data_IF_158232597237
#
_entry.id   IF_158232597237
#
_cell.length_a   1.000
_cell.length_b   1.000
_cell.length_c   1.000
_cell.angle_alpha   90.00
_cell.angle_beta   90.00
_cell.angle_gamma   90.00
#
_symmetry.space_group_name_H-M   'P 1'
#
loop_
_entity.id
_entity.type
_entity.pdbx_description
1 polymer ?
#
# COMPACT_ATOMS: atom_id res chain seq x y z
N UNK A 1 -4.25 11.45 -18.27
CA UNK A 1 -5.68 10.99 -17.67
C UNK A 1 -5.44 9.40 -17.94
N UNK A 2 -5.66 9.30 -16.05
CA UNK A 2 -5.36 7.87 -16.34
C UNK A 2 -4.78 6.33 -16.77
N UNK A 3 -4.93 6.29 -17.99
CA UNK A 3 -3.89 5.40 -18.63
C UNK A 3 -2.19 5.94 -18.98
N UNK A 4 -2.47 7.38 -19.22
CA UNK A 4 -0.94 7.43 -19.08
C UNK A 4 -0.40 7.75 -18.09
N UNK A 5 -0.96 7.54 -16.40
CA UNK A 5 -0.52 7.48 -15.21
C UNK A 5 0.21 6.30 -14.94
N UNK A 6 -0.90 4.67 -15.78
CA UNK A 6 -0.26 3.56 -15.83
C UNK A 6 0.72 3.58 -16.45
N UNK A 7 0.80 3.77 -17.83
CA UNK A 7 2.33 3.73 -18.62
C UNK A 7 3.36 4.82 -18.05
N UNK A 8 3.31 5.68 -17.18
CA UNK A 8 4.15 6.00 -16.27
C UNK A 8 4.60 5.49 -14.94
N UNK A 9 3.84 4.59 -14.74
CA UNK A 9 4.75 3.96 -13.40
C UNK A 9 4.95 1.94 -13.96
N UNK A 10 4.38 2.20 -15.60
CA UNK A 10 5.14 0.71 -15.82
C UNK A 10 7.02 0.87 -15.88
N UNK A 11 7.22 -0.37 -15.33
CA UNK A 11 8.95 -0.49 -15.07
C UNK A 11 9.52 -0.42 -16.44
N UNK A 12 9.01 -1.17 -18.08
CA UNK A 12 9.75 -1.22 -19.25
C UNK A 12 10.06 0.50 -19.38
N UNK A 13 8.92 1.23 -19.09
CA UNK A 13 8.65 3.27 -19.33
C UNK A 13 9.34 3.94 -18.24
N UNK A 14 9.80 3.19 -17.38
CA UNK A 14 9.87 3.79 -15.84
C UNK A 14 10.86 5.30 -16.06
N UNK A 15 10.26 6.62 -16.04
CA UNK A 15 10.92 7.94 -16.38
C UNK A 15 12.50 7.86 -15.43
N UNK A 16 12.22 7.48 -14.77
CA UNK A 16 13.48 7.40 -13.46
C UNK A 16 14.59 6.64 -14.17
N UNK A 17 14.21 5.39 -14.51
CA UNK A 17 15.40 4.58 -15.26
C UNK A 17 16.06 6.07 -16.33
N UNK A 18 15.34 6.48 -17.49
CA UNK A 18 16.09 7.31 -18.77
C UNK A 18 16.31 8.85 -18.16
N UNK A 19 16.53 9.25 -17.01
CA UNK A 19 16.54 9.98 -16.33
C UNK A 19 18.21 10.55 -16.79
N UNK A 20 18.91 11.90 -17.47
CA UNK A 20 20.12 12.24 -17.95
C UNK A 20 20.85 12.61 -16.42
N UNK A 21 20.09 13.04 -15.91
CA UNK A 21 20.98 13.27 -14.37
C UNK A 21 20.46 13.23 -12.88
N UNK A 22 20.72 13.57 -12.02
CA UNK A 22 20.66 13.45 -10.47
C UNK A 22 19.76 14.30 -10.23
N UNK A 23 19.60 15.57 -10.60
CA UNK A 23 18.26 16.44 -10.20
C UNK A 23 17.14 15.93 -10.77
N UNK A 24 17.52 15.94 -11.94
CA UNK A 24 16.12 14.89 -12.84
C UNK A 24 15.12 13.78 -12.09
N UNK A 25 16.25 12.89 -11.89
CA UNK A 25 15.88 11.35 -11.22
C UNK A 25 15.27 12.05 -9.81
N UNK A 26 15.82 12.90 -9.16
CA UNK A 26 15.05 13.32 -7.88
C UNK A 26 13.73 13.90 -8.12
N UNK A 27 13.70 15.11 -8.34
CA UNK A 27 12.22 15.73 -9.22
C UNK A 27 11.39 14.26 -10.00
N UNK A 28 12.00 13.43 -10.81
CA UNK A 28 10.89 12.39 -11.16
C UNK A 28 10.43 11.33 -10.03
N UNK A 29 11.51 11.05 -9.27
CA UNK A 29 11.00 10.04 -7.83
C UNK A 29 9.80 11.23 -7.02
N UNK A 30 10.12 12.10 -7.26
CA UNK A 30 8.96 12.31 -6.44
C UNK A 30 7.46 12.60 -6.80
N UNK A 31 7.09 12.78 -8.22
CA UNK A 31 6.63 12.80 -9.37
C UNK A 31 5.97 11.15 -8.83
N UNK A 32 6.87 10.79 -9.41
CA UNK A 32 6.71 8.88 -9.76
C UNK A 32 5.99 8.83 -8.55
N UNK A 33 6.19 8.93 -7.26
CA UNK A 33 5.46 8.43 -5.62
C UNK A 33 3.87 9.22 -5.88
N UNK A 34 3.99 10.63 -6.18
CA UNK A 34 2.76 11.24 -5.91
C UNK A 34 2.02 10.14 -7.45
N UNK A 35 2.14 10.22 -8.35
CA UNK A 35 1.64 9.72 -8.95
C UNK A 35 1.03 8.14 -9.07
N UNK A 36 1.86 7.50 -8.33
CA UNK A 36 1.58 6.11 -7.78
C UNK A 36 0.36 5.99 -6.78
N UNK A 37 0.99 7.12 -5.62
CA UNK A 37 -0.27 6.82 -4.49
C UNK A 37 -1.76 8.08 -4.98
N UNK A 38 -2.08 8.69 -6.42
CA UNK A 38 -2.65 9.02 -6.89
C UNK A 38 -3.78 7.73 -7.04
N UNK A 39 -2.66 7.16 -8.32
CA UNK A 39 -3.13 5.24 -8.90
C UNK A 39 -4.03 4.66 -7.47
N UNK A 40 -3.11 4.02 -6.77
CA UNK A 40 -3.40 3.32 -5.89
C UNK A 40 -4.59 4.00 -4.81
N UNK A 41 -4.98 5.38 -4.71
CA UNK A 41 -6.37 5.59 -4.28
C UNK A 41 -7.27 5.47 -4.81
N UNK A 42 -6.72 5.80 -6.17
CA UNK A 42 -8.05 5.74 -7.15
C UNK A 42 -8.80 4.44 -7.30
N UNK A 43 -7.81 3.12 -7.67
CA UNK A 43 -8.08 1.72 -7.78
C UNK A 43 -8.49 1.23 -6.70
N UNK A 44 -7.85 1.86 -5.19
CA UNK A 44 -9.24 1.66 -4.05
C UNK A 44 -10.05 1.49 -3.86
N UNK A 45 -10.66 2.63 -4.29
CA UNK A 45 -12.34 3.37 -4.34
C UNK A 45 -12.49 2.71 -4.90
N UNK A 46 -12.22 1.97 -6.20
CA UNK A 46 -12.91 1.33 -7.51
C UNK A 46 -12.87 -0.15 -7.43
N UNK A 47 -11.95 -0.52 -6.25
CA UNK A 47 -12.20 -1.80 -5.94
C UNK A 47 -11.39 -3.04 -6.93
N UNK A 48 -10.83 -1.97 -7.26
CA UNK A 48 -9.81 -2.76 -8.27
C UNK A 48 -7.97 -3.46 -7.71
N UNK A 49 -8.12 -4.01 -6.74
CA UNK A 49 -7.07 -3.96 -5.71
C UNK A 49 -5.74 -4.29 -6.52
N UNK A 50 -5.90 -5.69 -7.61
CA UNK A 50 -4.29 -5.59 -7.93
C UNK A 50 -3.78 -4.72 -8.63
N UNK A 51 -4.37 -4.01 -9.16
CA UNK A 51 -3.68 -2.38 -9.73
C UNK A 51 -3.66 -1.66 -8.43
N UNK A 52 -4.15 -1.10 -7.33
CA UNK A 52 -4.02 -1.00 -6.20
C UNK A 52 -2.08 -1.38 -5.63
N UNK A 53 -2.31 -2.53 -5.23
CA UNK A 53 -1.14 -3.14 -4.85
C UNK A 53 0.29 -3.40 -5.66
N UNK A 54 0.00 -2.99 -6.94
CA UNK A 54 1.12 -2.76 -8.22
C UNK A 54 1.43 -1.58 -7.89
N UNK A 55 0.44 -0.28 -7.90
CA UNK A 55 1.14 1.05 -7.67
C UNK A 55 1.65 1.81 -6.41
N UNK A 56 1.12 1.00 -5.22
CA UNK A 56 1.79 0.97 -4.18
C UNK A 56 3.33 0.63 -4.04
N UNK A 57 3.20 -0.98 -4.36
CA UNK A 57 4.30 -1.73 -4.17
C UNK A 57 5.73 -0.84 -5.23
N UNK A 58 5.41 0.00 -6.05
CA UNK A 58 6.20 0.69 -6.87
C UNK A 58 6.50 1.88 -6.40
N UNK A 59 5.42 2.66 -5.84
CA UNK A 59 5.54 3.79 -4.38
C UNK A 59 6.71 3.78 -3.32
N UNK A 60 6.22 2.36 -3.37
CA UNK A 60 7.09 1.77 -1.97
C UNK A 60 8.64 1.38 -2.51
N UNK A 61 8.83 1.04 -3.34
CA UNK A 61 10.28 0.36 -3.90
C UNK A 61 10.71 2.10 -3.83
N UNK A 62 10.52 3.15 -3.77
CA UNK A 62 11.03 4.30 -3.89
C UNK A 62 11.27 5.55 -2.40
N UNK A 63 9.78 4.90 -1.51
CA UNK A 63 9.64 5.17 -0.41
C UNK A 63 9.08 4.06 0.38
N UNK A 64 9.71 3.62 1.06
CA UNK A 64 9.58 2.58 2.20
C UNK A 64 8.64 3.19 3.13
N UNK A 65 8.92 4.05 3.44
CA UNK A 65 8.27 4.74 4.62
C UNK A 65 7.39 5.64 4.20
N UNK A 66 6.62 5.59 3.35
CA UNK A 66 5.21 5.95 2.94
C UNK A 66 3.74 5.99 3.55
N UNK A 67 3.42 6.45 3.90
CA UNK A 67 2.31 5.91 5.07
C UNK A 67 1.54 5.86 4.02
N UNK A 68 1.18 6.65 3.16
CA UNK A 68 -0.35 6.59 2.43
C UNK A 68 -0.30 5.54 1.81
N UNK A 69 0.75 4.78 1.17
CA UNK A 69 1.15 3.51 0.38
C UNK A 69 1.07 1.99 1.61
N UNK A 70 1.86 2.33 2.44
CA UNK A 70 1.58 1.39 3.60
C UNK A 70 0.08 1.08 4.18
N UNK A 71 -0.69 2.32 4.36
CA UNK A 71 -2.10 2.16 4.58
C UNK A 71 -3.01 1.47 3.68
N UNK A 72 -2.83 2.26 2.12
CA UNK A 72 -3.58 1.47 1.04
C UNK A 72 -3.39 0.37 0.89
N UNK A 73 -2.02 -0.41 1.17
CA UNK A 73 -1.88 -2.02 0.96
C UNK A 73 -2.31 -2.78 1.71
N UNK A 74 -2.14 -1.96 2.90
CA UNK A 74 -2.86 -3.02 4.27
C UNK A 74 -4.57 -2.83 4.23
N UNK A 75 -5.11 -1.93 3.68
CA UNK A 75 -6.76 -2.02 3.14
C UNK A 75 -6.68 -2.83 1.90
N UNK A 76 -6.25 -2.94 1.19
CA UNK A 76 -6.34 -3.28 0.10
C UNK A 76 -6.52 -5.38 0.42
N UNK A 77 -5.23 -5.53 1.13
CA UNK A 77 -5.03 -6.93 1.27
C UNK A 77 -6.59 -7.42 2.74
N UNK A 78 -6.91 -6.52 2.97
CA UNK A 78 -7.96 -6.59 4.31
C UNK A 78 -9.46 -6.79 3.49
N UNK A 79 -9.30 -5.77 2.81
CA UNK A 79 -10.44 -5.78 1.36
C UNK A 79 -10.66 -7.15 0.91
N UNK A 80 -9.13 -7.92 0.21
CA UNK A 80 -8.95 -8.88 -0.35
C UNK A 80 -9.53 -10.03 0.35
N UNK A 81 -9.92 -10.05 1.91
CA UNK A 81 -9.54 -11.47 2.79
C UNK A 81 -8.69 -11.62 3.31
N UNK A 82 -6.92 -11.02 2.83
CA UNK A 82 -6.02 -11.84 2.80
C UNK A 82 -5.15 -11.17 3.95
N UNK A 83 -5.92 -11.24 5.94
CA UNK A 83 -5.46 -10.38 6.48
C UNK A 83 -4.11 -11.29 7.08
N UNK A 84 -3.61 -11.79 6.82
CA UNK A 84 -2.16 -12.41 7.41
C UNK A 84 -1.30 -11.20 6.18
N UNK A 85 -1.56 -11.26 5.23
CA UNK A 85 -0.23 -10.10 4.45
C UNK A 85 -1.24 -8.33 4.83
N UNK A 86 -2.29 -7.94 5.27
CA UNK A 86 -2.98 -6.90 5.84
C UNK A 86 -1.82 -6.34 6.77
N UNK A 87 -1.91 -6.97 7.74
CA UNK A 87 -1.34 -6.77 9.31
C UNK A 87 0.25 -6.02 9.03
N UNK A 88 1.25 -6.71 8.60
CA UNK A 88 2.39 -6.11 8.26
C UNK A 88 3.02 -4.89 7.84
N UNK A 89 1.94 -4.27 7.04
CA UNK A 89 1.98 -2.81 6.30
C UNK A 89 0.60 -1.98 7.31
N UNK A 90 -0.22 -2.47 7.93
CA UNK A 90 -0.06 -1.59 8.70
C UNK A 90 0.14 -1.53 10.64
N UNK A 91 0.75 -2.40 10.94
CA UNK A 91 1.82 -2.31 11.52
C UNK A 91 3.28 -0.90 11.58
N UNK A 92 3.38 -1.46 10.32
CA UNK A 92 4.94 -0.43 9.86
C UNK A 92 3.94 1.06 9.76
N UNK A 93 2.85 1.12 9.29
CA UNK A 93 2.17 2.61 9.74
C UNK A 93 1.97 3.11 10.67
N UNK A 94 1.18 2.05 11.90
CA UNK A 94 1.50 2.65 12.74
C UNK A 94 3.03 2.71 13.58
N UNK A 95 4.29 2.46 13.38
CA UNK A 95 5.16 2.93 14.15
C UNK A 95 5.68 4.27 13.04
N UNK A 96 5.52 4.08 12.16
CA UNK A 96 6.29 5.67 11.83
C UNK A 96 5.19 6.82 12.08
N UNK A 97 4.24 6.73 12.34
CA UNK A 97 2.85 7.00 12.54
C UNK A 97 3.06 7.71 14.25
N UNK A 98 3.83 6.91 14.81
CA UNK A 98 4.34 7.04 16.45
C UNK A 98 5.45 8.38 16.73
N UNK A 99 6.11 8.35 15.55
CA UNK A 99 7.09 9.23 15.03
C UNK A 99 6.94 10.60 14.46
N UNK A 100 5.58 10.74 13.63
CA UNK A 100 5.50 11.73 12.48
C UNK A 100 4.25 12.29 12.98
N UNK A 101 3.61 12.71 14.07
CA UNK A 101 2.01 13.15 13.69
C UNK A 101 1.07 14.11 12.95
N UNK A 102 1.72 13.73 11.75
CA UNK A 102 0.85 14.06 10.00
C UNK A 102 0.40 13.54 9.45
N UNK A 103 0.05 12.24 9.82
CA UNK A 103 -1.59 11.39 9.46
C UNK A 103 -2.39 11.98 9.36
N UNK A 104 -3.18 11.82 7.74
CA UNK A 104 -4.76 12.21 7.40
C UNK A 104 -5.05 10.92 7.92
N UNK A 105 -4.50 9.68 8.30
CA UNK A 105 -5.59 8.34 8.37
C UNK A 105 -5.45 8.30 9.79
N UNK A 106 -6.87 8.10 10.24
CA UNK A 106 -6.97 7.90 11.85
C UNK A 106 -6.13 6.84 12.20
N UNK A 107 -5.63 6.76 13.56
CA UNK A 107 -4.66 5.29 13.76
C UNK A 107 -5.78 4.51 14.94
N UNK A 108 -6.59 5.01 15.25
CA UNK A 108 -8.26 4.34 15.43
C UNK A 108 -8.59 3.48 14.47
N UNK A 109 -8.86 3.82 13.06
CA UNK A 109 -9.45 3.29 12.61
C UNK A 109 -8.31 2.27 12.08
N UNK A 110 -7.11 2.33 12.06
CA UNK A 110 -6.03 1.75 11.64
C UNK A 110 -6.02 0.42 12.64
N UNK A 111 -5.86 0.25 14.27
CA UNK A 111 -5.70 -0.30 14.81
C UNK A 111 -7.19 -1.27 14.99
N UNK A 112 -8.72 -0.77 14.59
CA UNK A 112 -9.41 -1.68 14.50
C UNK A 112 -9.16 -3.06 13.37
N UNK A 113 -9.10 -2.22 12.19
CA UNK A 113 -8.56 -3.15 11.21
C UNK A 113 -7.46 -4.25 11.66
N UNK A 114 -6.54 -4.00 12.31
CA UNK A 114 -5.64 -4.93 12.54
C UNK A 114 -6.27 -5.81 13.65
N UNK A 115 -7.30 -5.63 14.40
CA UNK A 115 -7.89 -6.29 15.37
C UNK A 115 -8.73 -6.85 14.46
N UNK A 116 -9.66 -6.97 14.04
CA UNK A 116 -10.53 -7.36 12.92
C UNK A 116 -9.35 -8.41 11.84
N UNK A 117 -8.14 -8.41 11.47
CA UNK A 117 -7.45 -9.44 10.87
C UNK A 117 -7.07 -10.12 11.66
N UNK A 118 -6.58 -10.10 12.84
CA UNK A 118 -6.40 -10.89 14.04
C UNK A 118 -7.10 -11.84 14.37
N UNK A 119 -8.64 -11.09 14.90
CA UNK A 119 -9.42 -12.21 15.48
C UNK A 119 -10.42 -13.46 13.64
N UNK A 120 -9.78 -12.66 12.67
CA UNK A 120 -10.54 -13.38 11.81
C UNK A 120 -9.28 -14.47 11.81
N UNK A 121 -8.46 -14.38 11.29
CA UNK A 121 -6.97 -15.31 11.42
C UNK A 121 -7.07 -16.39 12.83
N UNK A 122 -7.54 -15.99 14.07
CA UNK A 122 -7.54 -16.50 14.63
C UNK A 122 -8.64 -17.84 14.75
N UNK A 123 -9.43 -17.68 14.02
CA UNK A 123 -10.99 -18.00 13.51
C UNK A 123 -10.82 -19.02 12.92
N UNK A 124 -9.91 -18.63 11.41
CA UNK A 124 -9.39 -19.89 10.52
C UNK A 124 -8.39 -20.49 11.05
N UNK A 125 -7.48 -20.19 11.82
CA UNK A 125 -6.60 -21.67 12.62
C UNK A 125 -7.10 -22.43 13.38
N UNK A 126 -8.54 -21.72 14.21
CA UNK A 126 -9.51 -23.10 14.54
C UNK A 126 -10.12 -23.98 14.16
N UNK A 127 -10.85 -22.95 12.88
CA UNK A 127 -11.38 -23.93 12.41
C UNK A 127 -10.65 -25.21 11.11
N UNK A 128 -10.16 -25.14 10.95
CA UNK A 128 -8.60 -26.02 10.25
C UNK A 128 -8.29 -26.96 11.12
N UNK A 129 -7.59 -26.85 12.21
CA UNK A 129 -7.38 -27.44 13.38
C UNK A 129 -8.88 -28.81 13.90
N UNK A 130 -10.44 -28.27 13.41
CA UNK A 130 -11.28 -29.20 13.66
C UNK A 130 -11.49 -29.79 12.65
N UNK A 131 -10.99 -29.28 11.28
CA UNK A 131 -11.19 -30.24 10.10
C UNK A 131 -9.80 -31.50 9.93
N UNK A 132 -8.87 -31.24 10.48
CA UNK A 132 -8.17 -32.27 10.63
C UNK A 132 -8.50 -33.81 11.71
N UNK A 133 -9.15 -33.94 12.80
CA UNK A 133 -9.61 -34.18 13.21
C UNK A 133 -10.66 -35.40 12.97
#
# INVERSE_FOLDING_TARGET
CYNGALRFLNTDLNPILIAFDESQRLILTGRYIQVGNNVAQVNLLLKNYDVCLNAVENVLKHDPNNVEALFRQGKAFFQLGLYDKAIPPLKVFMQIQKGNSNATVDKEKVTEMIQICETKLAHYEKSEKEIDK
#
